data_IF_132431514508
#
_entry.id   IF_132431514508
#
_cell.length_a   1.000
_cell.length_b   1.000
_cell.length_c   1.000
_cell.angle_alpha   90.00
_cell.angle_beta   90.00
_cell.angle_gamma   90.00
#
_symmetry.space_group_name_H-M   'P 1'
#
loop_
_entity.id
_entity.type
_entity.pdbx_description
1 polymer ?
#
# COMPACT_ATOMS: atom_id res chain seq x y z
N UNK A 1 37.00 60.02 64.59
CA UNK A 1 37.90 59.08 63.73
C UNK A 1 37.19 58.59 62.08
N UNK A 2 38.25 58.67 61.20
CA UNK A 2 37.92 58.93 59.76
C UNK A 2 36.92 57.74 59.24
N UNK A 3 36.23 57.58 57.67
CA UNK A 3 36.63 57.11 56.53
C UNK A 3 35.19 56.83 55.95
N UNK A 4 34.88 57.62 55.06
CA UNK A 4 34.87 57.18 53.74
C UNK A 4 34.27 56.61 53.01
N UNK A 5 33.35 57.21 51.81
CA UNK A 5 33.06 56.75 50.09
C UNK A 5 32.56 55.47 49.96
N UNK A 6 31.87 55.16 49.53
CA UNK A 6 31.15 54.99 48.02
C UNK A 6 30.14 55.19 47.46
N UNK A 7 29.87 55.15 46.73
CA UNK A 7 28.89 55.66 45.73
C UNK A 7 27.94 54.16 44.79
N UNK A 8 26.79 54.52 44.11
CA UNK A 8 26.47 53.48 43.24
C UNK A 8 25.53 53.72 42.36
N UNK A 9 25.56 54.13 41.06
CA UNK A 9 24.55 55.09 40.36
C UNK A 9 23.12 54.54 39.92
N UNK A 10 22.43 55.02 39.41
CA UNK A 10 21.06 55.01 38.43
C UNK A 10 20.66 53.84 37.65
N UNK A 11 20.36 52.48 37.77
CA UNK A 11 20.39 50.97 36.97
C UNK A 11 19.15 51.69 35.66
N UNK A 12 19.56 51.80 34.46
CA UNK A 12 18.39 52.00 33.44
C UNK A 12 17.87 50.90 33.38
N UNK A 13 16.22 51.04 33.37
CA UNK A 13 15.42 49.85 32.87
C UNK A 13 15.41 50.00 31.33
N UNK A 14 15.70 48.34 31.09
CA UNK A 14 15.30 48.08 29.67
C UNK A 14 14.28 47.91 28.90
N UNK A 15 13.60 48.19 27.93
CA UNK A 15 12.26 48.10 27.54
C UNK A 15 11.68 46.74 27.48
N UNK A 16 10.47 46.52 27.78
CA UNK A 16 9.54 45.41 27.78
C UNK A 16 9.43 45.43 25.97
N UNK A 17 9.69 44.54 25.41
CA UNK A 17 9.38 43.61 24.39
C UNK A 17 8.99 42.75 24.51
N UNK A 18 7.17 43.44 24.11
CA UNK A 18 6.26 42.13 23.70
C UNK A 18 6.70 40.92 22.88
N UNK A 19 5.90 39.87 23.56
CA UNK A 19 6.43 38.58 22.95
C UNK A 19 4.53 38.38 22.21
N UNK A 20 5.00 38.61 20.92
CA UNK A 20 4.29 38.32 19.97
C UNK A 20 5.14 37.48 18.37
N UNK A 21 5.33 35.89 19.43
CA UNK A 21 5.87 35.03 18.12
C UNK A 21 6.30 33.78 19.26
N UNK A 22 4.83 33.22 19.32
CA UNK A 22 4.65 31.75 19.83
C UNK A 22 2.71 31.50 19.24
N UNK A 23 2.82 31.61 18.34
CA UNK A 23 1.52 31.05 17.79
C UNK A 23 1.61 30.18 15.84
N UNK A 24 2.94 30.16 15.43
CA UNK A 24 3.37 29.46 14.42
C UNK A 24 3.88 27.87 14.27
N UNK A 25 3.94 27.34 15.42
CA UNK A 25 4.92 26.26 15.96
C UNK A 25 3.70 25.02 15.50
N UNK A 26 2.27 24.91 15.82
CA UNK A 26 1.83 24.08 16.36
C UNK A 26 1.12 23.56 15.15
N UNK A 27 2.04 23.56 14.00
CA UNK A 27 0.95 22.94 12.38
C UNK A 27 1.80 21.61 12.20
N UNK A 28 3.04 21.55 13.10
CA UNK A 28 3.17 19.93 12.60
C UNK A 28 3.00 19.09 13.02
N UNK A 29 2.58 18.46 11.68
CA UNK A 29 2.10 17.16 11.53
C UNK A 29 0.84 15.99 12.11
N UNK A 30 -0.01 16.66 12.23
CA UNK A 30 -1.25 15.47 11.80
C UNK A 30 -1.48 14.48 10.22
N UNK A 31 -0.37 14.04 10.15
CA UNK A 31 -0.36 13.27 9.01
C UNK A 31 -0.99 11.91 9.23
N UNK A 32 -2.06 11.85 8.49
CA UNK A 32 -2.64 10.71 8.64
C UNK A 32 -1.90 9.86 8.07
N UNK A 33 -2.40 8.46 9.45
CA UNK A 33 -1.62 7.03 8.56
C UNK A 33 -1.88 6.52 7.09
N UNK A 34 -2.69 6.66 6.80
CA UNK A 34 -3.25 6.38 5.20
C UNK A 34 -3.38 7.73 4.63
N UNK A 35 -1.99 7.89 3.78
CA UNK A 35 -1.95 9.23 2.80
C UNK A 35 -2.62 8.44 1.46
N UNK A 36 -3.80 8.65 0.94
CA UNK A 36 -4.04 8.50 -0.23
C UNK A 36 -3.46 9.13 -1.36
N UNK A 37 -2.86 8.25 -2.35
CA UNK A 37 -2.44 8.75 -3.47
C UNK A 37 -2.62 8.10 -4.91
N UNK A 38 -2.93 9.11 -6.25
CA UNK A 38 -3.32 8.66 -7.15
C UNK A 38 -2.26 7.80 -7.33
N UNK A 39 -2.26 6.78 -8.32
CA UNK A 39 -1.44 5.65 -8.68
C UNK A 39 -2.01 5.62 -10.41
N UNK A 40 -0.79 5.66 -11.13
CA UNK A 40 -1.01 5.25 -12.96
C UNK A 40 0.37 4.42 -13.30
N UNK A 41 0.20 3.09 -12.97
CA UNK A 41 0.78 2.24 -13.48
C UNK A 41 1.23 2.36 -14.90
N UNK A 42 2.41 3.03 -15.05
CA UNK A 42 3.20 3.24 -16.22
C UNK A 42 2.75 2.04 -17.44
N UNK A 43 2.22 2.36 -18.55
CA UNK A 43 2.19 1.45 -19.54
C UNK A 43 1.50 0.67 -19.24
N UNK A 44 -0.15 1.23 -18.44
CA UNK A 44 -1.26 0.25 -17.88
C UNK A 44 -2.38 1.11 -18.05
N UNK A 45 -3.44 1.03 -18.58
CA UNK A 45 -4.54 1.91 -18.84
C UNK A 45 -4.89 1.71 -16.57
N UNK A 46 -4.78 0.75 -15.78
CA UNK A 46 -4.99 0.86 -14.21
C UNK A 46 -5.10 2.11 -13.69
N UNK A 47 -5.98 2.82 -12.65
CA UNK A 47 -5.87 4.00 -11.86
C UNK A 47 -6.19 3.54 -10.81
N UNK A 48 -5.38 3.95 -9.55
CA UNK A 48 -5.90 3.09 -8.49
C UNK A 48 -5.28 4.74 -7.11
N UNK A 49 -5.68 4.16 -6.39
CA UNK A 49 -5.07 4.88 -4.53
C UNK A 49 -3.83 3.82 -4.14
N UNK A 50 -2.62 4.46 -3.81
CA UNK A 50 -1.75 4.34 -2.52
C UNK A 50 -2.10 4.60 -1.35
N UNK A 51 -1.92 4.33 -0.19
CA UNK A 51 -1.96 4.78 1.02
C UNK A 51 -0.79 5.47 1.46
N UNK A 52 0.39 5.34 0.96
CA UNK A 52 1.95 5.89 1.17
C UNK A 52 2.36 6.13 -0.43
N UNK A 53 3.48 6.82 -0.37
CA UNK A 53 4.37 6.98 -1.14
C UNK A 53 5.01 5.27 -1.91
N UNK A 54 4.51 4.78 -3.15
CA UNK A 54 4.65 3.50 -3.27
C UNK A 54 6.39 3.40 -3.78
N UNK A 55 6.94 2.28 -3.07
CA UNK A 55 8.07 2.06 -3.68
C UNK A 55 7.97 0.43 -5.38
N UNK A 56 8.68 1.04 -6.14
CA UNK A 56 9.14 0.20 -7.35
C UNK A 56 9.85 -0.92 -6.98
N UNK A 57 9.35 -1.90 -7.94
CA UNK A 57 10.05 -2.85 -7.75
C UNK A 57 9.87 -3.96 -9.12
N UNK A 58 10.96 -4.66 -9.85
CA UNK A 58 10.46 -5.31 -10.96
C UNK A 58 11.39 -6.71 -10.90
N UNK A 59 10.69 -7.60 -11.74
CA UNK A 59 11.51 -8.72 -11.29
C UNK A 59 10.65 -9.62 -12.29
N UNK A 60 11.68 -10.75 -12.80
CA UNK A 60 11.20 -12.25 -13.90
C UNK A 60 10.56 -12.85 -13.00
N UNK A 61 9.21 -13.60 -13.10
CA UNK A 61 8.48 -14.47 -12.75
C UNK A 61 7.71 -15.95 -13.33
N UNK A 62 7.70 -16.45 -13.62
CA UNK A 62 7.17 -17.57 -14.15
C UNK A 62 5.59 -17.50 -14.21
N UNK A 63 5.30 -17.06 -15.55
CA UNK A 63 3.63 -17.22 -15.06
C UNK A 63 3.27 -17.56 -16.37
N UNK A 64 1.82 -18.02 -16.41
CA UNK A 64 1.39 -19.20 -17.67
C UNK A 64 2.81 -19.72 -18.18
N UNK A 65 3.40 -20.41 -17.52
CA UNK A 65 4.39 -20.93 -18.08
C UNK A 65 5.93 -20.48 -18.88
N UNK A 66 5.93 -19.30 -18.92
CA UNK A 66 6.96 -18.07 -19.34
C UNK A 66 7.28 -17.99 -18.86
N UNK A 67 9.09 -17.09 -18.22
CA UNK A 67 9.35 -16.05 -17.55
C UNK A 67 9.01 -14.75 -18.28
N UNK A 68 8.17 -14.16 -17.41
CA UNK A 68 7.10 -12.76 -17.33
C UNK A 68 7.51 -11.48 -16.25
N UNK A 69 8.21 -10.35 -16.86
CA UNK A 69 8.54 -9.48 -16.56
C UNK A 69 7.10 -9.04 -15.49
N UNK A 70 7.28 -9.18 -14.36
CA UNK A 70 6.13 -8.35 -12.95
C UNK A 70 6.65 -7.06 -12.61
N UNK A 71 6.14 -6.16 -12.73
CA UNK A 71 6.06 -4.61 -11.98
C UNK A 71 5.02 -4.65 -10.68
N UNK A 72 5.48 -3.73 -9.86
CA UNK A 72 5.47 -4.29 -8.17
C UNK A 72 5.60 -2.85 -8.15
N UNK A 73 4.55 -2.16 -7.33
CA UNK A 73 4.04 -0.97 -6.45
C UNK A 73 3.61 -1.69 -5.49
N UNK A 74 4.73 -1.33 -4.36
CA UNK A 74 4.20 -1.82 -3.02
C UNK A 74 4.96 -0.29 -1.86
N UNK A 75 3.51 -0.21 -0.49
CA UNK A 75 3.90 0.53 0.52
C UNK A 75 3.22 0.04 1.49
N UNK A 76 4.26 -0.20 2.81
CA UNK A 76 3.58 -0.65 3.91
C UNK A 76 3.29 0.57 4.76
N UNK A 77 2.23 0.67 5.40
CA UNK A 77 1.89 1.69 6.85
C UNK A 77 0.61 1.09 7.18
N UNK A 78 0.37 1.84 8.52
CA UNK A 78 -0.77 1.51 9.49
C UNK A 78 -0.69 -0.30 10.48
N UNK A 79 0.73 -1.11 9.73
CA UNK A 79 0.98 -2.11 9.78
C UNK A 79 0.76 -3.29 8.78
N UNK A 80 0.13 -2.95 7.46
CA UNK A 80 -0.25 -2.98 6.55
C UNK A 80 0.61 -3.57 4.90
N UNK A 81 1.06 -4.04 4.39
CA UNK A 81 1.34 -3.98 3.46
C UNK A 81 0.24 -4.19 2.01
N UNK A 82 0.60 -2.73 1.60
CA UNK A 82 -0.25 -2.83 0.04
C UNK A 82 0.34 -2.58 -1.36
N UNK A 83 0.48 -3.64 -1.94
CA UNK A 83 0.29 -4.19 -3.49
C UNK A 83 -0.46 -3.92 -4.48
N UNK A 84 0.35 -3.47 -5.57
CA UNK A 84 -0.30 -3.34 -6.94
C UNK A 84 0.78 -3.85 -7.70
N UNK A 85 0.29 -5.05 -8.86
CA UNK A 85 0.92 -5.59 -9.48
C UNK A 85 1.09 -5.74 -11.06
N UNK A 86 1.70 -5.58 -11.61
CA UNK A 86 0.71 -6.15 -13.45
C UNK A 86 2.33 -6.37 -13.92
N UNK A 87 1.47 -7.49 -15.02
CA UNK A 87 2.32 -8.11 -16.35
C UNK A 87 1.77 -7.73 -17.16
N UNK A 88 2.48 -7.83 -18.80
CA UNK A 88 2.08 -8.51 -20.06
C UNK A 88 2.59 -9.51 -20.55
N UNK A 89 1.28 -10.27 -20.92
CA UNK A 89 1.78 -11.66 -21.47
C UNK A 89 2.13 -11.99 -22.83
N UNK A 90 1.87 -10.95 -23.33
CA UNK A 90 2.03 -10.77 -24.97
C UNK A 90 1.12 -11.56 -25.70
N UNK A 91 0.06 -12.32 -24.97
CA UNK A 91 -1.03 -13.05 -26.00
C UNK A 91 -2.10 -13.16 -25.39
N UNK A 92 -3.19 -12.65 -25.45
CA UNK A 92 -4.14 -12.91 -24.47
C UNK A 92 -4.61 -14.21 -24.06
N UNK A 93 -4.48 -15.40 -24.69
CA UNK A 93 -4.52 -17.17 -24.83
C UNK A 93 -3.71 -17.17 -23.55
N UNK A 94 -2.98 -16.26 -22.72
CA UNK A 94 -1.80 -17.20 -21.89
C UNK A 94 -2.73 -16.30 -20.25
N UNK A 95 -3.82 -15.75 -20.59
CA UNK A 95 -4.57 -14.84 -19.28
C UNK A 95 -4.78 -15.97 -18.83
N UNK A 96 -5.95 -16.90 -18.76
CA UNK A 96 -6.14 -17.59 -18.18
C UNK A 96 -5.53 -18.58 -17.19
N UNK A 97 -4.58 -18.89 -18.19
CA UNK A 97 -3.68 -19.75 -17.03
C UNK A 97 -2.92 -18.62 -15.91
N UNK A 98 -3.05 -17.71 -16.70
CA UNK A 98 -2.05 -16.43 -15.43
C UNK A 98 -2.43 -16.11 -14.28
N UNK A 99 -4.09 -15.99 -14.81
CA UNK A 99 -5.39 -15.93 -13.29
C UNK A 99 -5.54 -16.98 -12.76
N UNK A 100 -4.78 -18.60 -13.22
CA UNK A 100 -4.88 -19.62 -12.65
C UNK A 100 -4.25 -19.52 -11.38
N UNK A 101 -2.62 -19.50 -12.36
CA UNK A 101 -1.35 -19.72 -11.57
C UNK A 101 -1.04 -18.46 -10.17
N UNK A 102 -1.63 -17.10 -10.49
CA UNK A 102 -1.19 -16.12 -9.78
C UNK A 102 -1.52 -16.54 -8.25
N UNK A 103 -3.02 -16.93 -7.88
CA UNK A 103 -3.51 -16.54 -6.95
C UNK A 103 -2.99 -18.20 -5.73
N UNK A 104 -2.54 -18.94 -6.98
CA UNK A 104 -2.07 -20.33 -6.26
C UNK A 104 -0.70 -19.82 -5.81
N UNK A 105 0.37 -19.44 -6.45
CA UNK A 105 1.60 -18.48 -6.21
C UNK A 105 1.47 -18.12 -5.07
N UNK A 106 0.72 -16.98 -5.13
CA UNK A 106 0.03 -15.89 -3.37
C UNK A 106 -0.54 -17.29 -2.40
N UNK A 107 -1.55 -17.91 -2.48
CA UNK A 107 -1.17 -19.00 -1.30
C UNK A 107 0.02 -19.68 -1.27
N UNK A 108 0.49 -19.90 -1.99
CA UNK A 108 2.57 -20.94 -1.41
C UNK A 108 2.74 -19.76 -0.98
N UNK A 109 3.37 -18.65 -0.81
CA UNK A 109 3.96 -17.57 -0.15
C UNK A 109 3.19 -16.99 1.38
N UNK A 110 2.25 -17.77 1.52
CA UNK A 110 1.53 -17.90 3.06
C UNK A 110 1.49 -19.52 3.44
N UNK A 111 2.22 -20.26 2.57
CA UNK A 111 2.30 -21.79 3.21
C UNK A 111 0.84 -22.61 3.39
N UNK A 112 0.16 -21.97 2.61
CA UNK A 112 -1.61 -22.37 2.23
C UNK A 112 -1.40 -23.09 1.21
N UNK A 113 -2.20 -23.90 0.97
CA UNK A 113 -2.47 -25.25 0.08
C UNK A 113 -2.74 -24.82 -1.30
N UNK A 114 -2.44 -24.95 -2.29
CA UNK A 114 -2.51 -24.25 -4.07
C UNK A 114 -4.16 -23.93 -4.13
N UNK A 115 -4.77 -25.42 -3.88
CA UNK A 115 -6.24 -25.70 -3.91
C UNK A 115 -6.87 -24.80 -3.64
N UNK A 116 -6.85 -24.77 -2.44
CA UNK A 116 -7.47 -23.46 -1.75
C UNK A 116 -8.26 -22.17 -2.74
N UNK A 117 -7.12 -21.67 -3.73
CA UNK A 117 -7.33 -20.65 -4.72
C UNK A 117 -8.81 -21.24 -5.28
N UNK A 118 -9.28 -22.43 -5.54
CA UNK A 118 -10.19 -22.75 -6.72
C UNK A 118 -11.54 -23.38 -5.30
N UNK A 119 -11.69 -22.73 -3.60
CA UNK A 119 -12.67 -23.10 -2.64
C UNK A 119 -13.14 -21.92 -2.91
N UNK A 120 -14.84 -21.94 -2.73
CA UNK A 120 -15.77 -20.58 -2.13
C UNK A 120 -15.44 -20.17 -1.37
N UNK A 121 -14.45 -20.83 -0.27
CA UNK A 121 -14.43 -20.19 1.04
C UNK A 121 -13.18 -19.21 1.14
N UNK A 122 -12.52 -19.58 0.51
CA UNK A 122 -11.50 -18.41 0.00
C UNK A 122 -11.66 -17.28 -0.95
N UNK A 123 -13.27 -16.81 -1.56
CA UNK A 123 -13.35 -15.81 -2.25
C UNK A 123 -14.40 -14.83 -1.65
N UNK A 124 -13.82 -13.53 -2.04
CA UNK A 124 -14.83 -12.56 -1.69
C UNK A 124 -15.28 -12.01 -2.83
N UNK A 125 -16.27 -11.17 -2.61
CA UNK A 125 -16.61 -10.70 -3.77
C UNK A 125 -16.54 -9.35 -4.07
N UNK A 126 -15.91 -9.28 -5.08
CA UNK A 126 -15.27 -8.56 -6.08
C UNK A 126 -15.83 -8.32 -7.80
N UNK A 127 -15.44 -7.15 -8.03
CA UNK A 127 -16.34 -7.17 -9.65
C UNK A 127 -15.37 -5.90 -9.62
N UNK A 128 -14.66 -5.94 -10.95
CA UNK A 128 -14.07 -5.17 -11.79
C UNK A 128 -14.66 -5.09 -12.42
N UNK A 129 -15.04 -3.77 -13.05
CA UNK A 129 -15.39 -2.87 -14.29
C UNK A 129 -14.71 -2.66 -15.25
N UNK A 130 -14.57 -3.43 -16.75
CA UNK A 130 -13.70 -2.87 -17.70
C UNK A 130 -12.52 -4.30 -17.40
N UNK A 131 -13.08 -5.52 -16.98
CA UNK A 131 -12.50 -6.52 -16.47
C UNK A 131 -12.94 -8.20 -16.33
N UNK A 132 -13.86 -8.49 -17.37
CA UNK A 132 -14.28 -10.10 -17.56
C UNK A 132 -13.98 -11.15 -16.66
N UNK A 133 -12.88 -11.27 -16.42
CA UNK A 133 -11.84 -12.21 -15.87
C UNK A 133 -11.32 -11.38 -14.44
N UNK A 134 -12.10 -11.70 -13.54
CA UNK A 134 -11.34 -11.70 -12.09
C UNK A 134 -11.89 -12.71 -11.76
N UNK A 135 -10.50 -12.64 -10.46
CA UNK A 135 -10.76 -13.62 -9.20
C UNK A 135 -10.65 -12.79 -7.85
N UNK A 136 -10.39 -13.17 -6.76
CA UNK A 136 -10.23 -12.78 -5.70
C UNK A 136 -10.11 -13.84 -4.32
N UNK A 137 -9.01 -13.68 -3.77
CA UNK A 137 -8.75 -14.14 -2.71
C UNK A 137 -8.89 -13.41 -1.04
N UNK A 138 -9.56 -13.62 0.20
CA UNK A 138 -9.29 -13.59 1.10
C UNK A 138 -9.00 -14.64 2.26
N UNK A 139 -7.85 -14.85 2.57
CA UNK A 139 -7.00 -15.77 3.47
C UNK A 139 -6.24 -15.65 4.70
N UNK A 140 -6.31 -16.25 5.71
CA UNK A 140 -5.18 -16.47 6.86
C UNK A 140 -4.34 -17.29 6.51
N UNK A 141 -3.05 -17.26 6.47
CA UNK A 141 -1.95 -18.03 6.71
C UNK A 141 -0.81 -17.88 7.22
N UNK A 142 0.78 -17.76 7.27
CA UNK A 142 1.78 -17.90 7.56
C UNK A 142 2.51 -17.17 6.85
N UNK A 143 3.36 -15.87 7.42
CA UNK A 143 4.21 -15.16 6.63
C UNK A 143 5.49 -15.90 6.22
N UNK A 144 6.65 -14.96 5.85
CA UNK A 144 7.81 -15.80 5.73
C UNK A 144 8.85 -15.67 7.19
N UNK A 145 8.60 -15.05 7.96
CA UNK A 145 9.26 -15.30 9.32
C UNK A 145 8.09 -15.72 10.22
N UNK A 146 7.01 -16.78 9.62
CA UNK A 146 6.20 -17.11 10.83
C UNK A 146 5.45 -16.72 11.14
N UNK A 147 4.85 -15.65 10.92
CA UNK A 147 4.38 -14.44 11.73
C UNK A 147 2.79 -15.30 10.97
N UNK A 148 1.48 -15.25 11.99
CA UNK A 148 0.20 -15.22 10.95
C UNK A 148 -0.39 -13.93 10.14
N UNK A 149 -0.59 -14.11 9.37
CA UNK A 149 -1.01 -12.68 8.09
C UNK A 149 -1.96 -13.36 7.48
N UNK A 150 -2.89 -12.55 7.31
CA UNK A 150 -3.80 -11.97 6.27
C UNK A 150 -4.12 -11.49 5.17
N UNK A 151 -4.18 -11.64 4.34
CA UNK A 151 -4.30 -11.84 2.87
C UNK A 151 -5.45 -11.31 2.02
N UNK A 152 -5.87 -9.92 1.64
CA UNK A 152 -7.29 -9.88 0.32
C UNK A 152 -6.40 -9.49 -0.88
N UNK A 153 -6.61 -9.92 -1.94
CA UNK A 153 -6.30 -9.80 -3.10
C UNK A 153 -7.06 -10.33 -3.93
N UNK A 154 -7.07 -9.49 -5.11
CA UNK A 154 -7.58 -9.36 -6.23
C UNK A 154 -6.98 -9.72 -7.64
N UNK A 155 -7.66 -10.55 -8.39
CA UNK A 155 -6.52 -10.74 -9.74
C UNK A 155 -7.84 -10.41 -11.04
N UNK A 156 -7.28 -9.79 -12.03
CA UNK A 156 -7.32 -8.98 -12.81
C UNK A 156 -7.01 -9.05 -14.34
N UNK A 157 -7.77 -8.91 -15.24
CA UNK A 157 -7.23 -8.80 -16.55
C UNK A 157 -8.05 -7.75 -17.73
N UNK A 158 -7.64 -7.36 -18.45
CA UNK A 158 -7.88 -6.33 -19.69
C UNK A 158 -6.72 -6.46 -20.70
N UNK A 159 -6.97 -7.17 -21.87
CA UNK A 159 -6.44 -7.90 -23.15
C UNK A 159 -5.46 -8.99 -22.47
N UNK A 160 -4.07 -8.91 -23.03
CA UNK A 160 -3.04 -9.16 -22.24
C UNK A 160 -2.16 -8.85 -21.34
N UNK A 161 -2.71 -8.07 -20.49
CA UNK A 161 -2.50 -7.27 -19.36
C UNK A 161 -2.87 -8.05 -18.36
N UNK A 162 -2.33 -8.45 -17.35
CA UNK A 162 -2.42 -9.34 -15.94
C UNK A 162 -2.25 -8.21 -14.49
N UNK A 163 -3.51 -7.91 -13.66
CA UNK A 163 -3.01 -7.39 -12.65
C UNK A 163 -3.42 -8.21 -11.11
N UNK A 164 -2.78 -7.60 -10.30
CA UNK A 164 -2.84 -7.99 -8.88
C UNK A 164 -2.82 -6.51 -8.32
N UNK A 165 -3.78 -6.74 -6.91
CA UNK A 165 -4.02 -5.96 -5.84
C UNK A 165 -4.30 -6.75 -4.53
N UNK A 166 -3.31 -6.50 -4.07
CA UNK A 166 -3.47 -7.05 -2.71
C UNK A 166 -3.04 -6.28 -1.33
N UNK A 167 -3.77 -6.74 0.23
CA UNK A 167 -3.34 -6.10 1.16
C UNK A 167 -2.93 -7.35 1.90
N UNK A 168 -1.86 -7.05 2.94
CA UNK A 168 -1.05 -8.05 4.17
C UNK A 168 -1.35 -7.41 5.10
N UNK A 169 -1.55 -8.13 6.31
CA UNK A 169 -1.21 -7.60 7.41
C UNK A 169 -1.50 -8.72 8.75
N UNK A 170 -1.27 -8.30 9.95
CA UNK A 170 -2.04 -8.98 10.96
C UNK A 170 -3.10 -8.92 10.96
N UNK A 171 -4.22 -8.06 10.87
CA UNK A 171 -5.35 -7.78 10.78
C UNK A 171 -6.02 -6.93 9.89
N UNK A 172 -6.86 -7.19 8.90
CA UNK A 172 -7.31 -6.18 7.63
C UNK A 172 -8.29 -5.18 8.35
N UNK A 173 -8.42 -3.91 8.41
CA UNK A 173 -9.50 -3.40 8.90
C UNK A 173 -10.18 -2.89 7.62
N UNK A 174 -11.96 -3.11 7.94
CA UNK A 174 -12.81 -3.13 6.67
C UNK A 174 -12.76 -2.01 5.84
N UNK A 175 -12.78 -0.64 6.46
CA UNK A 175 -13.01 0.56 5.55
C UNK A 175 -11.44 0.45 4.91
N UNK A 176 -10.68 0.36 5.37
CA UNK A 176 -9.31 0.68 4.79
C UNK A 176 -8.93 0.17 4.13
N UNK A 177 -9.62 -1.38 3.66
CA UNK A 177 -9.22 -2.10 2.14
C UNK A 177 -10.45 -1.94 1.72
N UNK A 178 -11.44 -1.57 1.99
CA UNK A 178 -12.50 -1.18 1.10
C UNK A 178 -12.13 -0.01 -0.09
N UNK A 179 -11.19 0.99 0.80
CA UNK A 179 -10.91 2.21 0.03
C UNK A 179 -9.58 1.79 -0.82
N UNK A 180 -9.31 0.58 -1.04
CA UNK A 180 -8.02 0.45 -1.22
C UNK A 180 -8.61 -0.72 -2.68
N UNK A 181 -9.59 -1.02 -2.54
CA UNK A 181 -10.39 -2.27 -3.52
C UNK A 181 -11.04 -0.92 -4.47
N UNK A 182 -11.95 -0.11 -3.85
CA UNK A 182 -12.77 0.34 -4.45
C UNK A 182 -11.98 1.26 -5.61
N UNK A 183 -11.07 1.71 -5.40
CA UNK A 183 -10.15 3.23 -5.88
C UNK A 183 -9.70 1.96 -7.33
N UNK A 184 -9.69 1.03 -7.60
CA UNK A 184 -9.15 0.05 -8.11
C UNK A 184 -10.22 0.80 -9.81
N UNK A 185 -9.71 1.18 -10.82
CA UNK A 185 -10.58 1.93 -12.07
C UNK A 185 -9.58 1.13 -13.25
N UNK A 186 -10.41 0.56 -13.97
CA UNK A 186 -9.91 0.27 -15.48
C UNK A 186 -11.04 1.06 -16.51
N UNK A 187 -10.61 2.34 -16.59
CA UNK A 187 -11.10 3.33 -18.24
C UNK A 187 -11.02 2.32 -19.22
#
# INVERSE_FOLDING_TARGET
MSLFSAGLAPGRRPPTVTPILIALLALSACSPTFNWRELRPEGTPLQTLMPCKPEHATRTVLLAGAGTELHLQSCDTGGLSFAVAWAELGEPARVDAALAEWPRASLASLRLAPELADSPEARWAFHMPGAPKARSLAVQGTGPQGQLVQMRAAYFARGSQVFQAAVYGPSLPGEVIATFFDALKLP
#
